data_IF_398010297526
#
_entry.id   IF_398010297526
#
_cell.length_a   1.000
_cell.length_b   1.000
_cell.length_c   1.000
_cell.angle_alpha   90.00
_cell.angle_beta   90.00
_cell.angle_gamma   90.00
#
_symmetry.space_group_name_H-M   'P 1'
#
loop_
_entity.id
_entity.type
_entity.pdbx_description
1 polymer ?
#
# COMPACT_ATOMS: atom_id res chain seq x y z
N UNK A 1 55.17 -49.06 -10.79
CA UNK A 1 54.85 -47.46 -10.31
C UNK A 1 54.23 -47.18 -11.58
N UNK A 2 52.87 -46.39 -11.54
CA UNK A 2 52.24 -45.36 -10.55
C UNK A 2 50.53 -45.78 -10.82
N UNK A 3 49.74 -46.14 -10.27
CA UNK A 3 48.98 -45.58 -9.13
C UNK A 3 47.93 -44.35 -9.61
N UNK A 4 46.10 -44.89 -9.17
CA UNK A 4 45.44 -44.03 -9.15
C UNK A 4 44.23 -42.60 -9.38
N UNK A 5 43.47 -42.75 -10.25
CA UNK A 5 42.67 -41.97 -9.78
C UNK A 5 40.99 -41.93 -10.35
N UNK A 6 40.27 -42.57 -10.09
CA UNK A 6 38.96 -42.11 -9.15
C UNK A 6 38.10 -41.28 -9.51
N UNK A 7 36.92 -41.68 -9.86
CA UNK A 7 35.37 -39.97 -9.43
C UNK A 7 35.01 -40.07 -11.12
N UNK A 8 33.71 -39.80 -11.01
CA UNK A 8 32.73 -39.98 -10.41
C UNK A 8 31.79 -39.62 -11.40
N UNK A 9 30.38 -40.41 -11.20
CA UNK A 9 29.23 -40.02 -12.48
C UNK A 9 28.37 -38.60 -11.92
N UNK A 10 28.14 -37.84 -13.50
CA UNK A 10 27.48 -36.58 -13.21
C UNK A 10 26.18 -36.61 -13.95
N UNK A 11 25.41 -37.27 -13.21
CA UNK A 11 24.26 -36.77 -13.73
C UNK A 11 23.77 -35.48 -13.51
N UNK A 12 23.43 -34.65 -14.62
CA UNK A 12 23.21 -33.43 -14.66
C UNK A 12 21.64 -33.15 -14.56
N UNK A 13 20.78 -33.43 -13.35
CA UNK A 13 19.75 -33.21 -13.15
C UNK A 13 19.44 -31.58 -13.88
N UNK A 14 18.54 -31.43 -14.98
CA UNK A 14 18.48 -29.67 -15.09
C UNK A 14 16.57 -29.38 -14.64
N UNK A 15 17.16 -28.56 -13.14
CA UNK A 15 16.54 -28.06 -12.78
C UNK A 15 15.13 -27.76 -13.03
N UNK A 16 14.15 -27.32 -14.07
CA UNK A 16 12.89 -26.97 -14.43
C UNK A 16 12.62 -25.91 -13.17
N UNK A 17 12.92 -24.73 -13.31
CA UNK A 17 12.34 -23.91 -12.73
C UNK A 17 10.71 -23.81 -13.25
N UNK A 18 10.05 -24.41 -12.44
CA UNK A 18 8.60 -23.91 -13.09
C UNK A 18 7.74 -22.53 -11.76
N UNK A 19 8.02 -21.74 -12.51
CA UNK A 19 7.73 -20.07 -12.77
C UNK A 19 6.30 -20.51 -12.36
N UNK A 20 5.64 -20.84 -11.25
CA UNK A 20 4.00 -20.66 -11.19
C UNK A 20 3.87 -19.32 -11.13
N UNK A 21 3.68 -18.81 -12.33
CA UNK A 21 3.01 -17.65 -12.81
C UNK A 21 1.81 -17.49 -11.85
N UNK A 22 1.87 -17.04 -10.79
CA UNK A 22 0.56 -16.80 -10.00
C UNK A 22 -0.37 -15.74 -10.49
N UNK A 23 -1.33 -15.95 -10.59
CA UNK A 23 -2.24 -15.37 -12.10
C UNK A 23 -2.10 -13.68 -12.26
N UNK A 24 -1.58 -13.73 -13.62
CA UNK A 24 -0.95 -12.38 -14.30
C UNK A 24 -1.29 -11.24 -13.28
N UNK A 25 -1.13 -10.56 -12.08
CA UNK A 25 -1.61 -9.44 -11.86
C UNK A 25 -1.30 -8.68 -13.04
N UNK A 26 -2.03 -7.04 -12.58
CA UNK A 26 -1.74 -6.09 -13.69
C UNK A 26 -0.77 -5.57 -13.30
N UNK A 27 0.52 -5.09 -14.10
CA UNK A 27 2.41 -4.57 -13.90
C UNK A 27 1.70 -3.63 -12.63
N UNK A 28 2.76 -3.40 -12.14
CA UNK A 28 3.04 -2.31 -10.48
C UNK A 28 2.78 -1.06 -10.92
N UNK A 29 2.82 -0.51 -12.12
CA UNK A 29 2.32 0.83 -12.87
C UNK A 29 1.12 0.99 -13.29
N UNK A 30 0.07 -0.22 -13.18
CA UNK A 30 -1.37 -0.09 -12.97
C UNK A 30 -2.31 -0.36 -11.45
N UNK A 31 -1.28 -0.89 -10.90
CA UNK A 31 -1.68 -0.54 -9.55
C UNK A 31 -1.49 0.18 -9.20
N UNK A 32 -0.16 0.70 -9.62
CA UNK A 32 -0.28 2.10 -9.10
C UNK A 32 -0.90 3.19 -9.44
N UNK A 33 -1.87 3.38 -10.42
CA UNK A 33 -2.65 4.36 -11.36
C UNK A 33 -3.79 3.89 -10.23
N UNK A 34 -4.48 2.32 -10.43
CA UNK A 34 -5.37 2.29 -9.46
C UNK A 34 -5.67 2.38 -8.11
N UNK A 35 -4.61 2.40 -7.29
CA UNK A 35 -4.41 2.86 -5.87
C UNK A 35 -4.49 4.85 -6.24
N UNK A 36 -3.98 5.22 -6.50
CA UNK A 36 -3.62 6.72 -6.67
C UNK A 36 -5.48 7.08 -7.12
N UNK A 37 -6.00 6.58 -7.74
CA UNK A 37 -7.59 6.95 -7.86
C UNK A 37 -8.41 6.78 -6.86
N UNK A 38 -7.82 5.25 -6.39
CA UNK A 38 -8.79 4.49 -5.26
C UNK A 38 -9.12 6.51 -4.14
N UNK A 39 -7.68 6.46 -3.65
CA UNK A 39 -7.24 6.76 -2.59
C UNK A 39 -7.99 8.56 -3.04
N UNK A 40 -7.16 9.17 -4.08
CA UNK A 40 -7.99 10.53 -4.29
C UNK A 40 -9.27 10.58 -4.13
N UNK A 41 -10.35 9.80 -4.79
CA UNK A 41 -11.15 9.32 -5.07
C UNK A 41 -12.31 9.26 -3.39
N UNK A 42 -11.11 8.68 -2.56
CA UNK A 42 -12.01 8.67 -1.36
C UNK A 42 -11.51 10.02 -0.20
N UNK A 43 -10.04 10.13 -0.40
CA UNK A 43 -9.96 10.92 0.60
C UNK A 43 -9.70 12.75 0.05
N UNK A 44 -9.91 13.05 -1.20
CA UNK A 44 -9.65 14.28 -1.68
C UNK A 44 -10.89 14.26 -1.99
N UNK A 45 -11.77 13.93 -3.04
CA UNK A 45 -13.23 14.04 -3.60
C UNK A 45 -13.78 13.59 -3.04
N UNK A 46 -14.10 13.10 -1.75
CA UNK A 46 -15.40 12.39 -0.48
C UNK A 46 -16.11 11.42 -1.75
N UNK A 47 -15.94 10.83 -2.46
CA UNK A 47 -16.71 10.14 -3.44
C UNK A 47 -16.86 8.56 -2.84
N UNK A 48 -17.97 8.33 -2.20
CA UNK A 48 -18.07 6.98 -1.74
C UNK A 48 -18.39 5.86 -2.96
N UNK A 49 -18.57 6.14 -4.19
CA UNK A 49 -18.44 5.23 -4.76
C UNK A 49 -17.60 4.87 -5.47
N UNK A 50 -16.67 5.23 -4.98
CA UNK A 50 -14.91 4.58 -5.41
C UNK A 50 -14.62 3.36 -4.58
N UNK A 51 -15.18 3.49 -3.18
CA UNK A 51 -15.48 2.10 -2.31
C UNK A 51 -15.80 1.31 -3.15
N UNK A 52 -17.25 0.64 -3.61
CA UNK A 52 -17.52 -0.19 -4.62
C UNK A 52 -16.70 -0.44 -5.88
N UNK A 53 -16.00 0.70 -6.52
CA UNK A 53 -15.34 0.33 -7.85
C UNK A 53 -14.01 -0.27 -7.50
N UNK A 54 -13.50 0.10 -6.41
CA UNK A 54 -11.97 -0.06 -6.38
C UNK A 54 -11.60 -1.34 -5.12
N UNK A 55 -12.49 -1.31 -4.09
CA UNK A 55 -12.25 -2.61 -3.01
C UNK A 55 -13.17 -3.33 -3.11
N UNK A 56 -12.82 -4.40 -3.00
CA UNK A 56 -13.05 -5.95 -2.88
C UNK A 56 -13.99 -6.18 -1.78
N UNK A 57 -15.30 -7.21 -1.84
CA UNK A 57 -16.37 -7.40 -0.93
C UNK A 57 -15.48 -8.07 0.28
N UNK A 58 -14.14 -8.91 -0.38
CA UNK A 58 -13.40 -9.44 0.73
C UNK A 58 -12.35 -9.03 1.29
N UNK A 59 -12.33 -7.43 1.60
CA UNK A 59 -11.22 -6.68 1.96
C UNK A 59 -10.98 -6.79 3.25
N UNK A 60 -9.65 -7.36 3.41
CA UNK A 60 -9.12 -7.12 5.15
C UNK A 60 -8.26 -5.99 4.99
N UNK A 61 -8.89 -5.56 6.75
CA UNK A 61 -8.13 -4.53 7.27
C UNK A 61 -7.05 -4.71 8.03
N UNK A 62 -6.18 -4.50 8.29
CA UNK A 62 -5.23 -4.49 9.76
C UNK A 62 -4.85 -3.30 10.38
N UNK A 63 -5.58 -1.86 10.38
CA UNK A 63 -5.42 -1.08 10.80
C UNK A 63 -6.23 -1.14 12.60
N UNK A 64 -5.64 -1.46 13.60
CA UNK A 64 -6.34 -1.48 14.74
C UNK A 64 -7.87 -0.65 15.17
N UNK A 65 -7.42 0.52 15.11
CA UNK A 65 -8.67 1.31 14.84
C UNK A 65 -9.70 1.36 14.33
N UNK A 66 -10.20 0.14 13.07
CA UNK A 66 -10.92 -0.30 12.29
C UNK A 66 -11.07 -1.36 12.48
N UNK A 67 -12.77 -1.62 12.18
CA UNK A 67 -13.43 -2.79 12.08
C UNK A 67 -12.97 -3.18 10.60
N UNK A 68 -12.93 -4.54 10.55
CA UNK A 68 -12.33 -5.41 9.28
C UNK A 68 -13.53 -5.25 8.45
N UNK A 69 -13.63 -5.53 6.76
CA UNK A 69 -14.52 -5.27 6.13
C UNK A 69 -14.15 -4.20 4.75
N UNK A 70 -15.31 -3.99 4.03
CA UNK A 70 -15.25 -2.82 3.11
C UNK A 70 -16.28 -1.79 3.49
N UNK A 71 -17.21 -2.14 4.40
CA UNK A 71 -18.29 -1.38 4.86
C UNK A 71 -17.73 -0.23 5.58
N UNK A 72 -16.41 -0.40 6.39
CA UNK A 72 -15.97 0.29 7.19
C UNK A 72 -15.35 1.67 6.20
N UNK A 73 -14.98 1.80 5.55
CA UNK A 73 -14.32 2.56 4.02
C UNK A 73 -15.59 3.53 3.95
N UNK A 74 -16.92 2.79 3.66
CA UNK A 74 -17.88 3.66 3.12
C UNK A 74 -18.33 4.65 4.61
N UNK A 75 -18.34 4.06 5.40
CA UNK A 75 -18.39 4.59 6.93
C UNK A 75 -17.26 6.07 6.89
N UNK A 76 -16.77 5.74 6.67
CA UNK A 76 -15.13 7.14 6.74
C UNK A 76 -15.48 7.99 5.92
N UNK A 77 -16.37 8.10 4.46
CA UNK A 77 -16.79 8.88 3.84
C UNK A 77 -17.78 9.86 4.59
N UNK A 78 -18.82 8.85 5.01
CA UNK A 78 -20.26 9.45 5.22
C UNK A 78 -19.41 10.54 6.78
N UNK A 79 -18.61 10.30 7.72
CA UNK A 79 -18.05 10.10 8.53
C UNK A 79 -17.12 11.70 8.85
N UNK A 80 -16.53 12.05 7.37
CA UNK A 80 -15.36 12.62 7.63
C UNK A 80 -15.56 14.10 8.39
N UNK A 81 -14.83 14.75 8.99
CA UNK A 81 -14.60 15.44 9.93
C UNK A 81 -14.68 16.94 9.19
N UNK A 82 -15.04 17.82 9.62
CA UNK A 82 -15.24 19.28 8.78
C UNK A 82 -14.20 19.71 9.21
N UNK A 83 -13.13 19.92 7.84
CA UNK A 83 -12.12 20.57 7.82
C UNK A 83 -10.54 19.24 7.76
N UNK A 84 -11.34 17.90 7.80
CA UNK A 84 -10.32 16.36 7.04
C UNK A 84 -9.47 17.41 5.71
N UNK A 85 -8.86 17.08 5.61
CA UNK A 85 -7.61 17.19 4.40
C UNK A 85 -6.52 16.06 4.53
N UNK A 86 -6.46 15.59 3.30
CA UNK A 86 -5.45 14.42 2.36
C UNK A 86 -4.42 15.40 1.58
N UNK A 87 -3.37 15.27 1.93
CA UNK A 87 -2.18 15.69 0.86
C UNK A 87 -1.31 14.10 0.79
N UNK A 88 -1.48 13.79 -0.62
CA UNK A 88 -0.78 12.91 -1.54
C UNK A 88 0.69 12.71 -1.21
N UNK A 89 1.37 11.90 -0.79
CA UNK A 89 3.12 12.38 -1.27
C UNK A 89 3.39 11.03 -2.25
N UNK A 90 4.45 10.69 -1.53
CA UNK A 90 5.10 9.28 -2.63
C UNK A 90 3.86 8.71 -2.49
N UNK A 91 3.87 7.64 -3.89
CA UNK A 91 3.81 6.14 -4.59
C UNK A 91 4.74 5.35 -4.84
N UNK A 92 5.07 3.53 -4.17
CA UNK A 92 5.61 3.14 -4.66
C UNK A 92 5.12 2.01 -5.17
N UNK A 93 4.78 1.14 -6.19
CA UNK A 93 4.49 -0.18 -6.56
C UNK A 93 5.35 -1.22 -6.59
N UNK A 94 5.18 -2.17 -6.21
CA UNK A 94 5.98 -3.61 -6.38
C UNK A 94 5.01 -4.53 -5.98
N UNK A 95 5.10 -5.16 -7.81
CA UNK A 95 4.46 -6.04 -8.02
C UNK A 95 2.65 -5.95 -7.89
N UNK A 96 1.98 -6.73 -6.49
CA UNK A 96 0.83 -6.36 -6.78
C UNK A 96 0.33 -5.47 -5.35
N UNK A 97 1.85 -4.85 -4.65
CA UNK A 97 1.61 -4.27 -3.63
C UNK A 97 2.02 -2.93 -4.01
N UNK A 98 1.15 -1.60 -3.36
CA UNK A 98 1.02 -0.57 -3.45
C UNK A 98 1.54 0.17 -2.14
N UNK A 99 2.27 1.18 -2.27
CA UNK A 99 2.62 1.70 -0.73
C UNK A 99 2.02 3.39 -1.27
N UNK A 100 0.97 4.39 -0.22
CA UNK A 100 1.13 5.75 -0.44
C UNK A 100 1.34 6.33 0.91
N UNK A 101 2.14 7.43 0.59
CA UNK A 101 2.61 8.50 1.61
C UNK A 101 1.68 9.03 1.99
N UNK A 102 0.61 9.35 3.01
CA UNK A 102 -0.48 10.35 2.60
C UNK A 102 -0.43 11.42 4.48
N UNK A 103 -0.43 12.05 4.51
CA UNK A 103 -0.40 13.39 5.44
C UNK A 103 -1.98 13.50 5.94
N UNK A 104 -2.47 13.74 6.98
CA UNK A 104 -4.22 13.25 7.32
C UNK A 104 -4.14 14.96 8.38
N UNK A 105 -4.65 15.78 7.93
CA UNK A 105 -5.14 16.91 8.77
C UNK A 105 -7.13 16.67 9.30
N UNK A 106 -7.00 17.34 10.73
CA UNK A 106 -8.45 17.20 10.88
C UNK A 106 -8.87 15.60 11.57
N UNK A 107 -8.45 14.96 11.65
CA UNK A 107 -8.71 13.47 12.43
C UNK A 107 -8.59 13.63 13.81
N UNK A 108 -7.57 14.78 14.24
CA UNK A 108 -7.29 14.81 15.74
C UNK A 108 -6.50 16.48 16.21
N UNK A 109 -6.09 16.76 17.26
CA UNK A 109 -4.86 17.71 17.68
C UNK A 109 -4.36 18.03 16.60
N UNK A 110 -2.92 17.03 15.92
CA UNK A 110 -2.20 17.08 15.16
C UNK A 110 -2.22 16.37 14.02
N UNK A 111 -2.13 16.88 12.51
CA UNK A 111 -1.69 15.60 11.62
C UNK A 111 -1.01 14.81 11.88
N UNK A 112 -1.57 13.56 11.36
CA UNK A 112 -1.06 12.16 10.79
C UNK A 112 0.03 11.84 9.83
N UNK A 113 1.14 11.82 9.87
CA UNK A 113 1.33 11.14 8.32
C UNK A 113 1.24 9.90 8.54
N UNK A 114 1.07 8.63 7.66
CA UNK A 114 0.98 7.77 7.31
C UNK A 114 1.73 6.99 6.07
N UNK A 115 2.40 5.52 6.23
CA UNK A 115 2.21 4.83 4.80
C UNK A 115 1.66 3.80 4.99
N UNK A 116 0.62 4.47 4.11
CA UNK A 116 -0.60 3.06 3.66
C UNK A 116 0.03 1.99 2.90
N UNK A 117 -0.32 0.74 3.00
CA UNK A 117 -0.38 -0.25 2.27
C UNK A 117 -1.31 -0.78 1.50
N UNK A 118 -1.05 -0.69 0.37
CA UNK A 118 -2.42 -1.73 -0.08
C UNK A 118 -2.19 -3.17 -0.86
N UNK A 119 -2.77 -4.32 -0.96
CA UNK A 119 -2.66 -5.39 -1.60
C UNK A 119 -3.83 -5.40 -2.57
N UNK A 120 -3.34 -5.19 -4.37
CA UNK A 120 -4.17 -5.12 -5.18
C UNK A 120 -4.19 -6.76 -5.86
N UNK A 121 -5.54 -7.11 -6.24
CA UNK A 121 -5.87 -8.51 -7.35
C UNK A 121 -7.10 -8.18 -7.92
N UNK A 122 -7.01 -9.00 -9.23
CA UNK A 122 -8.01 -8.70 -10.08
C UNK A 122 -8.33 -6.97 -9.93
N UNK A 123 -7.78 -6.26 -9.81
CA UNK A 123 -8.60 -4.48 -10.36
C UNK A 123 -8.95 -4.23 -9.23
N UNK A 124 -8.47 -4.84 -7.99
CA UNK A 124 -9.40 -4.13 -6.59
C UNK A 124 -7.99 -4.24 -5.73
N UNK A 125 -8.63 -3.12 -5.00
CA UNK A 125 -7.91 -3.60 -3.46
C UNK A 125 -8.50 -4.48 -2.82
N UNK A 126 -8.08 -5.19 -2.30
CA UNK A 126 -8.11 -6.54 -1.50
C UNK A 126 -7.55 -6.35 0.09
N UNK A 127 -6.89 -5.92 0.33
CA UNK A 127 -6.00 -5.80 1.90
C UNK A 127 -5.19 -4.46 1.94
N UNK A 128 -5.26 -4.15 3.34
CA UNK A 128 -4.51 -2.67 3.92
C UNK A 128 -4.21 -3.01 5.02
N UNK A 129 -2.78 -2.12 5.09
CA UNK A 129 -1.86 -2.06 6.30
C UNK A 129 -1.44 -0.56 6.22
N UNK A 130 -1.61 -0.04 7.66
CA UNK A 130 -0.60 1.46 7.53
C UNK A 130 0.20 1.19 8.58
N UNK A 131 0.75 2.60 8.83
CA UNK A 131 1.72 2.80 9.87
C UNK A 131 1.38 4.29 10.03
N UNK A 132 0.73 4.63 11.51
CA UNK A 132 0.96 5.96 11.45
C UNK A 132 1.51 6.74 12.52
N UNK A 133 2.20 8.07 12.45
CA UNK A 133 3.02 8.64 13.21
C UNK A 133 1.95 10.57 13.43
N UNK A 134 2.79 10.64 14.46
CA UNK A 134 1.82 12.16 14.81
C UNK A 134 3.18 13.14 14.57
N UNK A 135 2.61 13.77 13.53
CA UNK A 135 3.64 14.72 12.67
C UNK A 135 4.25 16.00 13.92
N UNK A 136 5.95 15.77 13.66
CA UNK A 136 6.43 16.79 14.25
C UNK A 136 6.41 18.27 13.17
N UNK A 137 6.20 19.47 13.92
CA UNK A 137 6.89 20.78 13.30
C UNK A 137 8.16 20.61 12.65
N UNK A 138 8.77 20.96 11.92
CA UNK A 138 10.41 21.12 11.12
C UNK A 138 10.73 21.95 12.54
N UNK A 139 10.63 22.87 12.89
CA UNK A 139 11.08 23.80 14.17
C UNK A 139 11.24 22.82 15.11
N UNK A 140 10.94 21.59 15.75
CA UNK A 140 10.88 20.98 16.79
C UNK A 140 11.28 19.73 16.20
N UNK A 141 11.30 19.49 15.03
CA UNK A 141 12.50 18.14 15.00
C UNK A 141 14.04 18.20 14.94
N UNK A 142 14.70 17.45 15.76
CA UNK A 142 16.24 17.56 15.80
C UNK A 142 17.22 17.81 14.65
N UNK A 143 16.41 17.57 13.82
CA UNK A 143 16.94 17.62 11.82
C UNK A 143 16.85 18.63 11.51
N UNK A 144 15.74 19.91 11.72
CA UNK A 144 15.31 20.80 11.22
C UNK A 144 14.42 20.31 10.15
N UNK A 145 14.66 19.19 9.59
CA UNK A 145 13.98 18.91 8.31
C UNK A 145 12.09 18.63 8.71
N UNK A 146 11.23 19.04 7.66
CA UNK A 146 9.59 18.71 7.36
C UNK A 146 9.85 16.54 7.80
N UNK A 147 8.83 16.53 8.53
CA UNK A 147 8.43 14.90 8.19
C UNK A 147 7.62 14.74 6.87
N UNK A 148 6.98 16.09 6.32
CA UNK A 148 6.24 15.35 4.93
C UNK A 148 6.74 16.43 4.06
N UNK A 149 6.99 16.40 2.50
CA UNK A 149 6.96 17.46 1.21
C UNK A 149 6.12 16.96 0.60
N UNK A 150 4.95 17.74 0.15
CA UNK A 150 3.98 17.55 -0.91
C UNK A 150 4.88 17.42 -2.27
N UNK A 151 4.35 16.20 -2.67
CA UNK A 151 4.53 16.45 -4.32
C UNK A 151 6.27 15.16 -4.81
N UNK A 152 6.81 14.81 -3.58
CA UNK A 152 7.27 13.66 -3.23
C UNK A 152 6.84 12.30 -2.99
#
# INVERSE_FOLDING_TARGET
MSLKNFMRAGVFAAVAIISLAGAAHAGPAKNRELVIRAVVGLFIDHDPAVVDKYWSQKYIQHNPMFPNGRDVIKGFVSNTPPGFKYEMGAVVADGNIVMVRGRYTGFGPKPMIAVDMFRVEKGKIIEHWDVLQEEVPASQTKSGNPMFVPGM
#
